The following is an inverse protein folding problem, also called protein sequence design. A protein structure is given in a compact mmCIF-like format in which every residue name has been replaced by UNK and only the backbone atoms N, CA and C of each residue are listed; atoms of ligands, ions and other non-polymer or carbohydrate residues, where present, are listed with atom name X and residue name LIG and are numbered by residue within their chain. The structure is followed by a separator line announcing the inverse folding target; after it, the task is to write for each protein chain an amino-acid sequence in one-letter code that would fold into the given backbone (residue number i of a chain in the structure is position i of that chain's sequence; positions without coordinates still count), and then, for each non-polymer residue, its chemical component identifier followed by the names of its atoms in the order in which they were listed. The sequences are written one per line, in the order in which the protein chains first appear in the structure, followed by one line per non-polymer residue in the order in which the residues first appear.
data_IF_324676600160
#
_entry.id   IF_324676600160
#
_cell.length_a   1.000
_cell.length_b   1.000
_cell.length_c   1.000
_cell.angle_alpha   90.00
_cell.angle_beta   90.00
_cell.angle_gamma   90.00
#
_symmetry.space_group_name_H-M   'P 1'
#
loop_
_entity.id
_entity.type
_entity.pdbx_description
1 polymer ?
#
# COMPACT_ATOMS: atom_id res chain seq x y z
N UNK A 1 -5.47 42.36 5.75
CA UNK A 1 -4.41 41.23 6.31
C UNK A 1 -5.28 39.98 5.38
N UNK A 2 -4.77 39.78 4.91
CA UNK A 2 -4.78 38.59 4.55
C UNK A 2 -4.72 37.25 4.95
N UNK A 3 -6.00 36.28 5.69
CA UNK A 3 -5.95 35.25 6.20
C UNK A 3 -5.70 34.25 4.97
N UNK A 4 -4.21 33.57 5.11
CA UNK A 4 -3.94 32.55 4.59
C UNK A 4 -5.11 30.93 4.89
N UNK A 5 -5.23 30.01 3.56
CA UNK A 5 -6.24 28.93 3.65
C UNK A 5 -5.84 28.09 4.99
N UNK A 6 -6.99 27.96 5.77
CA UNK A 6 -6.57 26.80 6.58
C UNK A 6 -6.18 25.48 6.34
N UNK A 7 -5.09 25.00 7.25
CA UNK A 7 -4.43 23.94 7.30
C UNK A 7 -5.38 22.70 6.49
N UNK A 8 -5.07 22.08 5.81
CA UNK A 8 -5.50 20.58 5.45
C UNK A 8 -5.53 19.97 6.22
N UNK A 9 -6.39 18.73 6.20
CA UNK A 9 -6.50 17.47 6.92
C UNK A 9 -4.86 17.07 7.14
N UNK A 10 -4.71 16.99 5.93
CA UNK A 10 -3.16 16.44 5.50
C UNK A 10 -2.21 17.27 6.18
N UNK A 11 -2.42 18.28 6.90
CA UNK A 11 -1.10 18.79 7.80
C UNK A 11 -1.16 18.45 9.48
N UNK A 12 -2.64 18.46 9.97
CA UNK A 12 -2.97 17.92 11.03
C UNK A 12 -2.62 16.74 11.02
N UNK A 13 -3.02 15.47 10.16
CA UNK A 13 -2.45 13.89 10.62
C UNK A 13 -0.77 13.35 10.71
N UNK A 14 -0.03 14.02 10.31
CA UNK A 14 1.50 13.95 10.11
C UNK A 14 2.28 14.72 11.61
N UNK A 15 2.01 15.64 12.21
CA UNK A 15 2.89 16.05 13.48
C UNK A 15 2.83 15.21 14.70
N UNK A 16 1.84 13.76 14.37
CA UNK A 16 1.99 12.66 15.67
C UNK A 16 3.35 11.97 14.93
N UNK A 17 3.82 11.83 13.51
CA UNK A 17 4.83 10.74 13.24
C UNK A 17 6.43 11.11 13.21
N UNK A 18 6.95 12.90 13.15
CA UNK A 18 7.55 13.21 13.05
C UNK A 18 8.73 14.00 14.28
N UNK A 19 8.95 13.33 15.20
CA UNK A 19 9.38 13.41 16.43
C UNK A 19 10.54 12.93 16.72
N UNK A 20 11.43 12.22 15.69
CA UNK A 20 12.59 11.70 16.22
C UNK A 20 13.83 12.22 15.32
N UNK A 21 14.51 13.19 15.26
CA UNK A 21 16.00 13.26 15.48
C UNK A 21 16.80 12.95 13.98
N UNK A 22 17.62 13.99 13.96
CA UNK A 22 18.99 15.01 14.13
C UNK A 22 19.85 14.43 12.91
N UNK A 23 19.97 15.50 12.25
CA UNK A 23 21.11 16.44 12.09
C UNK A 23 22.46 15.44 12.04
N UNK A 24 22.75 15.54 10.74
CA UNK A 24 23.94 15.18 10.44
C UNK A 24 24.65 16.38 9.88
N UNK A 25 26.00 16.83 9.61
CA UNK A 25 26.75 17.90 9.35
C UNK A 25 27.11 18.15 8.49
N UNK A 26 27.55 19.49 7.56
CA UNK A 26 28.11 19.97 5.93
C UNK A 26 29.99 19.67 6.16
N UNK A 27 30.43 19.21 5.40
CA UNK A 27 31.64 19.08 5.26
C UNK A 27 32.29 20.46 3.98
N UNK A 28 33.25 21.22 4.36
CA UNK A 28 33.64 22.56 3.38
C UNK A 28 33.99 22.25 2.20
N UNK A 29 34.17 23.59 1.40
CA UNK A 29 34.42 23.38 0.09
C UNK A 29 36.25 23.93 0.30
N UNK A 30 37.00 22.93 -0.67
CA UNK A 30 38.14 23.75 -1.83
C UNK A 30 38.00 23.63 -2.57
N UNK A 31 38.04 24.88 -3.66
CA UNK A 31 37.86 25.14 -4.82
C UNK A 31 39.79 24.98 -5.26
N UNK A 32 39.48 24.75 -6.94
CA UNK A 32 40.31 25.16 -7.75
C UNK A 32 39.89 25.23 -9.23
N UNK A 33 40.55 25.96 -9.96
CA UNK A 33 40.21 26.54 -11.45
C UNK A 33 40.01 26.00 -12.46
N UNK A 34 39.06 25.82 -13.38
CA UNK A 34 39.00 26.23 -14.81
C UNK A 34 40.30 25.49 -15.85
N UNK A 35 40.10 25.06 -16.78
CA UNK A 35 40.18 25.28 -18.36
C UNK A 35 39.73 24.24 -19.24
N UNK A 36 39.00 24.56 -20.57
CA UNK A 36 38.86 23.98 -21.73
C UNK A 36 37.40 23.73 -22.03
N UNK A 37 37.17 24.67 -22.85
CA UNK A 37 36.07 24.18 -23.45
C UNK A 37 36.14 23.31 -25.21
N UNK A 38 35.52 22.30 -24.76
CA UNK A 38 35.37 21.21 -25.80
C UNK A 38 34.84 19.54 -26.11
N UNK A 39 34.21 19.34 -24.96
CA UNK A 39 32.89 18.11 -25.10
C UNK A 39 31.68 18.32 -24.58
N UNK A 40 31.19 19.50 -24.61
CA UNK A 40 29.78 19.51 -23.72
C UNK A 40 28.57 19.00 -24.17
N UNK A 41 28.54 18.34 -25.82
CA UNK A 41 27.23 17.44 -25.98
C UNK A 41 27.34 15.97 -25.98
N UNK A 42 28.06 15.44 -25.22
CA UNK A 42 28.01 13.72 -25.46
C UNK A 42 27.15 13.19 -24.16
N UNK A 43 27.19 14.07 -22.63
CA UNK A 43 26.72 13.46 -21.68
C UNK A 43 24.55 13.77 -21.30
N UNK A 44 24.01 12.94 -22.22
CA UNK A 44 22.56 13.27 -22.02
C UNK A 44 22.13 12.91 -20.87
N UNK A 45 22.34 13.91 -19.77
CA UNK A 45 21.44 13.87 -18.33
C UNK A 45 20.89 12.85 -17.69
N UNK A 46 21.41 12.11 -16.53
CA UNK A 46 20.54 11.28 -16.25
C UNK A 46 19.33 11.87 -15.66
N UNK A 47 18.30 11.92 -16.10
CA UNK A 47 16.84 11.89 -15.25
C UNK A 47 17.15 11.99 -14.13
N UNK A 48 17.49 13.41 -13.58
CA UNK A 48 17.15 13.17 -11.87
C UNK A 48 16.17 12.25 -11.30
N UNK A 49 15.25 11.91 -10.33
CA UNK A 49 14.39 11.23 -10.25
C UNK A 49 13.82 12.69 -9.84
N UNK A 50 12.40 12.85 -10.19
CA UNK A 50 11.52 14.24 -9.77
C UNK A 50 11.38 14.00 -8.24
N UNK A 51 11.81 15.42 -8.05
CA UNK A 51 11.30 15.21 -6.44
C UNK A 51 9.88 15.04 -5.98
N UNK A 52 9.30 14.68 -6.54
CA UNK A 52 8.01 14.48 -6.34
C UNK A 52 7.86 12.93 -6.57
N UNK A 53 8.59 11.82 -7.03
CA UNK A 53 8.34 10.68 -7.01
C UNK A 53 9.46 10.15 -5.93
N UNK A 54 10.46 11.21 -5.69
CA UNK A 54 11.68 10.99 -4.54
C UNK A 54 10.77 10.65 -3.21
N UNK A 55 9.98 12.26 -3.28
CA UNK A 55 8.90 12.50 -1.92
C UNK A 55 7.84 11.37 -2.13
N UNK A 56 7.03 11.12 -3.20
CA UNK A 56 6.33 10.27 -3.14
C UNK A 56 6.83 9.13 -2.69
N UNK A 57 8.02 8.17 -2.95
CA UNK A 57 8.71 7.03 -2.99
C UNK A 57 8.99 7.17 -1.25
N UNK A 58 9.58 7.66 -0.77
CA UNK A 58 9.87 8.20 1.03
C UNK A 58 8.45 8.34 1.47
N UNK A 59 7.45 8.34 1.23
CA UNK A 59 5.91 9.02 1.85
C UNK A 59 5.47 6.99 1.57
N UNK A 60 5.70 6.85 0.29
CA UNK A 60 5.17 5.68 0.34
C UNK A 60 5.08 4.70 1.42
N UNK A 61 6.61 4.59 2.03
CA UNK A 61 7.41 3.59 2.70
C UNK A 61 6.69 3.63 4.02
N UNK A 62 6.52 5.58 4.43
CA UNK A 62 6.00 5.41 5.68
C UNK A 62 4.53 5.30 5.86
N UNK A 63 4.03 5.46 5.10
CA UNK A 63 2.65 5.03 5.00
C UNK A 63 1.66 3.37 4.55
N UNK A 64 3.09 3.04 4.16
CA UNK A 64 2.90 1.28 4.33
C UNK A 64 3.26 0.73 5.24
N UNK A 65 3.57 1.44 6.43
CA UNK A 65 4.61 1.27 7.92
C UNK A 65 3.31 1.36 8.30
N UNK A 66 2.48 2.79 8.56
CA UNK A 66 1.65 2.78 8.73
C UNK A 66 0.21 1.88 8.79
N UNK A 67 -0.32 1.72 7.76
CA UNK A 67 -0.69 0.73 7.43
C UNK A 67 -0.90 -0.70 8.13
N UNK A 68 0.42 -0.94 8.08
CA UNK A 68 1.41 -2.12 8.47
C UNK A 68 0.40 -2.48 10.05
N UNK A 69 1.23 -1.20 10.49
CA UNK A 69 0.57 -0.65 12.00
C UNK A 69 -0.96 -1.18 12.34
N UNK A 70 -1.58 -0.48 11.48
CA UNK A 70 -3.21 -0.33 11.74
C UNK A 70 -3.78 -1.78 12.41
N UNK A 71 -3.24 -2.55 10.92
CA UNK A 71 -3.83 -4.30 10.93
C UNK A 71 -2.95 -5.00 11.60
N UNK A 72 -1.90 -4.43 12.65
CA UNK A 72 -1.10 -5.64 13.50
C UNK A 72 -2.38 -5.16 14.76
N UNK A 73 -2.08 -3.92 15.01
CA UNK A 73 -3.38 -3.63 16.01
C UNK A 73 -4.87 -4.38 16.26
N UNK A 74 -5.16 -5.24 14.88
CA UNK A 74 -6.37 -5.34 15.12
C UNK A 74 -6.41 -6.92 15.52
N UNK A 75 -7.29 -7.88 16.09
CA UNK A 75 -7.44 -8.71 16.40
C UNK A 75 -7.27 -9.89 14.82
N UNK A 76 -6.55 -10.84 15.24
CA UNK A 76 -6.82 -11.65 13.98
C UNK A 76 -7.70 -12.05 13.31
N UNK A 77 -8.50 -12.44 14.20
CA UNK A 77 -10.29 -12.74 13.78
C UNK A 77 -10.65 -11.43 12.87
N UNK A 78 -10.72 -10.18 13.06
CA UNK A 78 -10.79 -9.16 12.40
C UNK A 78 -9.91 -9.02 11.14
N UNK A 79 -8.79 -9.92 11.33
CA UNK A 79 -7.85 -8.77 10.04
C UNK A 79 -8.08 -10.23 8.55
N UNK A 80 -9.29 -11.38 9.20
CA UNK A 80 -9.18 -12.93 8.54
C UNK A 80 -10.47 -11.84 7.73
N UNK A 81 -11.70 -11.62 8.49
CA UNK A 81 -12.51 -11.19 7.99
C UNK A 81 -12.68 -10.01 6.29
N UNK A 82 -11.35 -9.06 6.95
CA UNK A 82 -11.76 -8.52 6.25
C UNK A 82 -10.83 -8.45 5.04
N UNK A 83 -9.48 -9.47 5.32
CA UNK A 83 -8.96 -10.08 3.86
C UNK A 83 -9.35 -11.16 3.35
N UNK A 84 -10.90 -11.41 3.48
CA UNK A 84 -11.55 -12.48 2.79
C UNK A 84 -12.94 -11.68 1.58
N UNK A 85 -13.37 -10.20 2.58
CA UNK A 85 -13.60 -9.29 2.04
C UNK A 85 -12.75 -8.88 0.78
N UNK A 86 -12.10 -8.22 1.09
CA UNK A 86 -10.88 -7.42 0.14
C UNK A 86 -10.17 -8.24 -1.15
N UNK A 87 -10.22 -9.60 -0.82
CA UNK A 87 -10.01 -10.60 -1.96
C UNK A 87 -11.01 -11.19 -2.44
N UNK A 88 -12.32 -10.63 -2.29
CA UNK A 88 -13.91 -10.82 -2.92
C UNK A 88 -13.39 -9.55 -3.67
N UNK A 89 -13.38 -8.48 -3.52
CA UNK A 89 -13.30 -7.39 -4.21
C UNK A 89 -12.04 -7.33 -5.74
N UNK A 90 -10.95 -7.75 -5.13
CA UNK A 90 -10.10 -7.97 -6.38
C UNK A 90 -10.41 -8.81 -7.09
N UNK A 91 -11.06 -10.10 -6.74
CA UNK A 91 -11.52 -11.28 -7.58
C UNK A 91 -12.24 -11.79 -6.89
N UNK A 92 -13.71 -11.57 -7.61
CA UNK A 92 -15.31 -12.10 -7.02
C UNK A 92 -15.63 -13.39 -7.39
N UNK A 93 -14.57 -13.94 -8.18
CA UNK A 93 -14.87 -15.40 -8.65
C UNK A 93 -12.93 -16.17 -8.33
N UNK A 94 -12.27 -15.93 -7.32
CA UNK A 94 -11.33 -15.89 -6.81
C UNK A 94 -11.12 -17.54 -7.09
N UNK A 95 -11.85 -18.32 -6.61
CA UNK A 95 -11.61 -19.79 -6.25
C UNK A 95 -11.95 -20.42 -6.85
N UNK A 96 -12.88 -19.96 -8.67
CA UNK A 96 -12.81 -20.54 -9.75
C UNK A 96 -11.18 -20.79 -10.47
N UNK A 97 -11.09 -18.98 -10.78
CA UNK A 97 -10.26 -18.84 -11.70
C UNK A 97 -8.95 -19.20 -10.96
N UNK A 98 -8.43 -19.48 -9.62
CA UNK A 98 -7.25 -19.49 -9.34
C UNK A 98 -7.39 -20.33 -7.96
N UNK A 99 -7.87 -21.46 -7.60
CA UNK A 99 -8.11 -22.05 -6.71
C UNK A 99 -6.75 -22.61 -5.15
N UNK A 100 -6.98 -22.07 -4.57
CA UNK A 100 -5.98 -22.21 -3.53
C UNK A 100 -6.03 -24.58 -3.50
N UNK A 101 -6.50 -24.87 -3.52
CA UNK A 101 -6.42 -26.43 -3.54
C UNK A 101 -5.56 -27.03 -4.70
N UNK A 102 -5.16 -26.10 -5.98
CA UNK A 102 -4.55 -26.31 -6.94
C UNK A 102 -5.09 -27.29 -8.13
N UNK A 103 -6.46 -27.28 -7.88
CA UNK A 103 -7.40 -28.29 -8.73
C UNK A 103 -7.81 -27.30 -9.96
N UNK A 104 -7.55 -27.12 -11.52
CA UNK A 104 -7.51 -26.00 -12.37
C UNK A 104 -8.05 -27.23 -13.51
N UNK A 105 -8.96 -26.74 -14.20
CA UNK A 105 -9.21 -26.66 -15.80
C UNK A 105 -8.54 -26.05 -16.70
N UNK A 106 -7.88 -26.87 -17.41
CA UNK A 106 -7.31 -26.38 -18.60
C UNK A 106 -7.22 -27.29 -20.16
N UNK A 107 -8.22 -26.23 -20.94
CA UNK A 107 -8.87 -26.96 -22.02
C UNK A 107 -9.63 -27.97 -21.90
N UNK A 108 -10.40 -28.04 -21.03
CA UNK A 108 -11.51 -29.16 -20.57
C UNK A 108 -11.21 -30.34 -19.90
N UNK A 109 -9.51 -30.07 -19.50
CA UNK A 109 -8.78 -31.31 -18.74
C UNK A 109 -8.60 -30.43 -17.71
N UNK A 110 -8.79 -31.52 -16.23
CA UNK A 110 -9.03 -31.00 -14.94
C UNK A 110 -7.19 -31.56 -14.69
N UNK A 111 -6.51 -30.75 -14.34
CA UNK A 111 -5.16 -31.26 -13.48
C UNK A 111 -5.08 -30.46 -11.87
N UNK A 112 -4.33 -31.54 -11.54
CA UNK A 112 -4.02 -31.57 -9.95
C UNK A 112 -2.54 -30.86 -10.13
N UNK A 113 -2.46 -28.98 -9.84
CA UNK A 113 -1.12 -28.28 -9.72
C UNK A 113 -1.20 -27.77 -8.57
N UNK A 114 0.27 -27.59 -7.95
CA UNK A 114 0.26 -26.79 -6.70
C UNK A 114 -0.46 -25.71 -6.65
N UNK A 115 -0.50 -25.59 -5.34
CA UNK A 115 -1.24 -23.99 -4.94
C UNK A 115 -0.40 -22.94 -5.65
N UNK A 116 0.93 -23.14 -5.29
CA UNK A 116 1.83 -21.99 -6.38
C UNK A 116 1.72 -21.50 -7.92
N UNK A 117 1.05 -22.50 -8.21
CA UNK A 117 0.95 -22.44 -10.03
C UNK A 117 -0.53 -21.78 -10.09
N UNK A 118 -1.26 -21.90 -9.00
CA UNK A 118 -2.62 -21.19 -9.41
C UNK A 118 -2.94 -19.87 -8.70
N UNK A 119 -1.90 -19.33 -8.02
CA UNK A 119 -1.90 -17.80 -7.67
C UNK A 119 -1.83 -17.20 -8.64
N UNK A 120 -2.86 -15.96 -8.56
CA UNK A 120 -3.33 -15.36 -9.28
C UNK A 120 -1.82 -14.04 -9.49
N UNK A 121 -1.63 -13.85 -10.32
CA UNK A 121 -0.68 -12.61 -10.29
C UNK A 121 -0.38 -11.34 -9.89
N UNK A 122 -1.61 -11.01 -9.43
CA UNK A 122 -1.87 -10.13 -8.29
C UNK A 122 -1.29 -10.49 -6.36
N UNK A 123 -1.53 -11.66 -6.32
CA UNK A 123 -1.35 -12.23 -5.00
C UNK A 123 0.42 -11.54 -4.61
N UNK A 124 0.75 -11.07 -3.43
CA UNK A 124 1.80 -10.84 -3.10
C UNK A 124 2.83 -11.99 -3.00
N UNK A 125 3.89 -11.35 -3.35
CA UNK A 125 5.41 -12.26 -3.36
C UNK A 125 5.48 -12.53 -2.08
N UNK A 126 5.94 -14.00 -1.84
CA UNK A 126 6.23 -14.16 -0.39
C UNK A 126 5.67 -14.64 0.56
N UNK A 127 4.18 -14.42 0.21
CA UNK A 127 2.69 -15.00 0.58
C UNK A 127 2.42 -16.21 0.15
N UNK A 128 1.85 -17.06 0.90
CA UNK A 128 1.66 -18.19 0.79
C UNK A 128 0.05 -18.18 -0.01
N UNK A 129 -0.04 -19.11 -1.12
CA UNK A 129 -1.55 -19.37 -2.03
C UNK A 129 -2.54 -19.99 -0.96
N UNK A 130 -2.81 -19.38 0.20
CA UNK A 130 -4.14 -20.15 0.59
C UNK A 130 -5.00 -19.17 1.57
N UNK A 131 -6.43 -19.70 1.35
CA UNK A 131 -7.44 -19.16 1.89
C UNK A 131 -6.91 -18.26 3.57
N UNK A 132 -7.78 -16.94 3.57
CA UNK A 132 -7.28 -15.94 4.56
C UNK A 132 -7.13 -16.20 5.95
N UNK A 133 -8.05 -17.14 6.41
CA UNK A 133 -8.27 -18.17 7.31
C UNK A 133 -7.00 -19.17 7.65
N UNK A 134 -6.29 -19.79 6.78
CA UNK A 134 -5.44 -20.90 6.79
C UNK A 134 -3.95 -20.01 6.84
N UNK A 135 -3.71 -18.67 6.39
CA UNK A 135 -2.90 -17.93 6.34
C UNK A 135 -2.22 -17.09 8.14
N UNK A 136 -1.06 -17.06 8.10
CA UNK A 136 -0.56 -16.70 9.52
C UNK A 136 -0.65 -14.99 9.61
N UNK A 137 -0.91 -14.41 10.71
CA UNK A 137 -1.11 -13.46 11.31
C UNK A 137 -0.45 -12.37 10.10
N UNK A 138 1.14 -12.31 9.93
CA UNK A 138 2.10 -11.89 9.31
C UNK A 138 1.80 -11.63 7.47
N UNK A 139 1.59 -12.72 6.97
CA UNK A 139 1.42 -13.00 6.09
C UNK A 139 -0.34 -12.55 5.32
N UNK A 140 -1.37 -12.78 6.81
CA UNK A 140 -2.43 -11.54 6.29
C UNK A 140 -2.49 -10.26 6.13
N UNK A 141 -1.54 -9.70 6.93
CA UNK A 141 -1.73 -8.55 6.99
C UNK A 141 -0.70 -8.13 5.82
N UNK A 142 0.58 -8.58 5.21
CA UNK A 142 0.89 -8.29 4.35
C UNK A 142 0.25 -8.48 3.28
N UNK A 143 -1.00 -9.71 2.77
CA UNK A 143 -1.69 -9.34 1.82
C UNK A 143 -2.55 -8.34 1.92
N UNK A 144 -3.17 -7.79 3.00
CA UNK A 144 -4.13 -6.39 3.41
C UNK A 144 -3.40 -5.74 3.25
N UNK A 145 -2.32 -5.39 3.17
CA UNK A 145 -1.79 -4.19 2.88
C UNK A 145 -1.18 -4.13 1.23
N UNK A 146 -0.88 -4.94 0.74
CA UNK A 146 -0.58 -4.82 -0.73
C UNK A 146 -1.86 -4.54 -1.63
N UNK A 147 -2.80 -5.35 -1.28
CA UNK A 147 -4.14 -4.97 -1.96
C UNK A 147 -4.58 -3.30 -1.48
N UNK A 148 -4.26 -3.01 -0.49
CA UNK A 148 -4.42 -1.47 0.06
C UNK A 148 -3.49 -0.43 -1.35
N UNK A 149 -2.31 -1.31 -0.98
CA UNK A 149 -1.30 0.33 -1.75
C UNK A 149 -0.84 -0.49 -3.30
N UNK A 150 -0.83 -1.87 -4.00
CA UNK A 150 -0.15 -1.99 -5.07
C UNK A 150 -1.73 -1.95 -5.93
N UNK A 151 -2.80 -2.71 -5.77
CA UNK A 151 -3.84 -3.03 -6.70
C UNK A 151 -4.82 -1.98 -7.39
N UNK A 152 -4.15 -0.81 -7.04
CA UNK A 152 -5.02 0.56 -7.59
C UNK A 152 -4.86 0.86 -8.83
N UNK A 153 -3.83 1.06 -9.34
CA UNK A 153 -3.63 0.78 -10.69
C UNK A 153 -4.10 -0.40 -11.74
N UNK A 154 -3.68 -1.45 -11.41
CA UNK A 154 -4.06 -2.82 -12.02
C UNK A 154 -5.79 -3.16 -11.88
N UNK A 155 -6.21 -3.44 -10.56
CA UNK A 155 -7.56 -3.55 -10.44
C UNK A 155 -8.52 -2.65 -10.11
N UNK A 156 -8.34 -0.97 -10.10
CA UNK A 156 -9.14 -0.20 -9.67
C UNK A 156 -9.54 -0.01 -8.18
N UNK A 157 -8.87 -0.66 -7.50
CA UNK A 157 -9.29 -0.97 -5.99
C UNK A 157 -8.71 0.65 -5.22
N UNK A 158 -10.06 1.48 -4.68
CA UNK A 158 -10.02 2.18 -3.92
C UNK A 158 -10.03 1.67 -2.55
N UNK A 159 -9.77 3.48 -1.56
CA UNK A 159 -10.12 3.22 0.00
C UNK A 159 -11.74 2.85 -0.16
N UNK A 160 -12.60 3.55 -0.90
CA UNK A 160 -13.57 3.78 -0.80
C UNK A 160 -14.44 1.86 -1.11
N UNK A 161 -13.63 1.05 -2.36
CA UNK A 161 -14.31 0.17 -2.57
C UNK A 161 -14.42 -0.88 -1.16
N UNK A 162 -13.06 -0.75 -0.73
CA UNK A 162 -12.36 -1.24 0.18
C UNK A 162 -13.47 -1.31 1.66
N UNK A 163 -13.72 0.00 1.79
CA UNK A 163 -14.42 0.35 2.94
C UNK A 163 -16.08 -0.23 2.96
N UNK A 164 -16.56 -0.23 1.46
CA UNK A 164 -17.76 -0.59 1.35
C UNK A 164 -17.59 -2.13 1.72
N UNK A 165 -16.80 -2.65 0.80
CA UNK A 165 -16.25 -4.28 1.31
C UNK A 165 -16.46 -5.03 3.07
N UNK A 166 -15.88 -4.60 3.30
CA UNK A 166 -15.49 -4.02 4.76
C UNK A 166 -16.78 -4.27 5.74
N UNK A 167 -17.68 -3.37 5.82
CA UNK A 167 -18.73 -2.58 6.44
C UNK A 167 -19.49 -3.39 7.09
N UNK A 168 -20.08 -4.93 6.19
CA UNK A 168 -20.59 -6.40 7.10
C UNK A 168 -19.67 -6.50 8.17
N UNK A 169 -18.76 -6.55 8.43
CA UNK A 169 -17.75 -7.01 9.20
C UNK A 169 -17.14 -6.47 10.57
N UNK A 170 -17.86 -4.86 10.73
CA UNK A 170 -17.79 -4.14 11.73
C UNK A 170 -18.25 -4.77 13.01
N UNK A 171 -19.28 -4.89 12.92
CA UNK A 171 -20.22 -5.67 14.00
C UNK A 171 -19.57 -7.18 14.56
N UNK A 172 -18.64 -7.58 13.89
CA UNK A 172 -17.29 -8.20 14.27
C UNK A 172 -16.30 -7.76 15.07
N UNK A 173 -16.10 -6.94 14.90
CA UNK A 173 -14.29 -5.70 14.80
C UNK A 173 -14.98 -5.72 16.77
N UNK A 174 -14.47 -6.50 17.34
CA UNK A 174 -13.93 -6.04 18.88
C UNK A 174 -12.60 -5.67 19.20
N UNK A 175 -12.69 -5.03 20.39
CA UNK A 175 -13.50 -4.17 20.62
C UNK A 175 -13.93 -3.08 19.78
N UNK A 176 -15.00 -2.45 20.14
CA UNK A 176 -15.52 -1.53 19.67
C UNK A 176 -15.00 0.08 19.07
N UNK A 177 -13.57 0.49 20.16
CA UNK A 177 -12.78 1.29 19.78
C UNK A 177 -11.73 0.98 18.80
N UNK A 178 -12.17 -0.64 18.33
CA UNK A 178 -10.60 -1.14 16.87
C UNK A 178 -11.39 -0.63 15.85
N UNK A 179 -13.12 -0.32 15.42
CA UNK A 179 -13.45 0.28 14.21
C UNK A 179 -12.70 1.50 13.78
N UNK A 180 -12.41 2.23 14.80
CA UNK A 180 -11.89 3.82 14.42
C UNK A 180 -10.34 3.83 13.52
N UNK A 181 -9.77 2.58 13.91
CA UNK A 181 -8.33 2.41 13.20
C UNK A 181 -8.77 2.51 11.77
N UNK A 182 -10.11 1.90 11.35
CA UNK A 182 -10.32 1.24 10.00
C UNK A 182 -10.42 2.29 9.33
N UNK A 183 -11.36 3.44 10.29
CA UNK A 183 -12.18 4.59 9.99
C UNK A 183 -10.50 5.81 9.38
N UNK A 184 -9.74 5.84 10.31
CA UNK A 184 -8.73 6.39 10.19
C UNK A 184 -7.96 5.82 8.81
N UNK A 185 -7.84 4.43 9.26
CA UNK A 185 -6.89 3.93 7.78
C UNK A 185 -7.32 4.64 6.20
N UNK A 186 -8.73 4.13 5.95
CA UNK A 186 -9.45 4.73 4.60
C UNK A 186 -9.48 5.84 4.58
N UNK A 187 -9.63 6.94 5.37
CA UNK A 187 -9.32 8.51 5.57
C UNK A 187 -7.95 8.82 4.85
N UNK A 188 -6.72 8.22 5.54
CA UNK A 188 -5.49 8.25 5.29
C UNK A 188 -5.38 8.30 3.80
N UNK A 189 -5.71 6.46 3.49
CA UNK A 189 -5.34 6.07 2.18
C UNK A 189 -6.21 7.18 0.93
N UNK A 190 -7.18 7.38 1.22
CA UNK A 190 -8.21 8.31 0.44
C UNK A 190 -7.72 9.82 -0.10
N UNK A 191 -7.04 10.25 1.29
CA UNK A 191 -6.09 11.45 0.75
C UNK A 191 -4.85 11.01 0.12
N UNK A 192 -3.97 10.07 0.44
CA UNK A 192 -2.44 9.55 -0.17
C UNK A 192 -3.25 9.62 -1.75
N UNK A 193 -4.61 8.72 -2.21
CA UNK A 193 -5.15 8.61 -3.32
C UNK A 193 -5.16 9.96 -4.23
N UNK A 194 -5.99 10.43 -3.70
CA UNK A 194 -5.94 12.04 -3.96
C UNK A 194 -5.01 13.05 -4.52
N UNK A 195 -3.78 12.74 -3.36
CA UNK A 195 -2.34 13.39 -3.48
C UNK A 195 -1.26 12.64 -4.68
N UNK A 196 -1.75 11.50 -5.09
CA UNK A 196 -1.02 11.02 -6.21
C UNK A 196 -1.92 11.38 -7.50
N UNK A 197 -2.98 12.05 -7.42
CA UNK A 197 -3.55 11.97 -8.37
C UNK A 197 -3.64 13.46 -8.85
N UNK A 198 -2.99 14.68 -7.92
CA UNK A 198 -2.73 15.77 -7.55
C UNK A 198 -3.95 16.57 -7.69
N UNK A 199 -4.55 15.99 -6.86
CA UNK A 199 -6.01 16.56 -6.55
C UNK A 199 -5.98 17.52 -5.65
N UNK A 200 -5.04 17.16 -4.32
CA UNK A 200 -4.41 18.24 -2.93
C UNK A 200 -3.57 18.32 -3.00
#
# INVERSE_FOLDING_TARGET
MPRGPPPTLFSKVMPLVMRTSESFGKPREIGTRSTSLSLKNALRNPRQPDQRQLYSAGKGTLLRRYYEKVFQNLQQTNCRVIAKAYVKVVEPRKQLQYPYNGRKTVAGITRQMSPEDTKPPWWPPGVSHREPDHLLKAERIALLVHILCELRVSHGITAQKLKIAEQPSRRLISPMGRSRLLDELYTVRAAEEKFVEGLI
#
